data_IF_117331879747
#
_entry.id   IF_117331879747
#
_cell.length_a   1.000
_cell.length_b   1.000
_cell.length_c   1.000
_cell.angle_alpha   90.00
_cell.angle_beta   90.00
_cell.angle_gamma   90.00
#
_symmetry.space_group_name_H-M   'P 1'
#
loop_
_entity.id
_entity.type
_entity.pdbx_description
1 polymer ?
#
# COMPACT_ATOMS: atom_id res chain seq x y z
N UNK A 1 -11.06 -11.26 -14.08
CA UNK A 1 -10.39 -10.01 -13.64
C UNK A 1 -10.93 -10.04 -12.65
N UNK A 2 -9.80 -9.92 -11.65
CA UNK A 2 -9.77 -9.81 -10.13
C UNK A 2 -9.84 -8.21 -9.47
N UNK A 3 -10.44 -7.49 -8.91
CA UNK A 3 -10.41 -6.40 -8.51
C UNK A 3 -9.86 -6.69 -6.71
N UNK A 4 -8.57 -6.11 -6.64
CA UNK A 4 -8.21 -5.65 -5.33
C UNK A 4 -8.24 -4.52 -4.78
N UNK A 5 -8.67 -4.23 -3.85
CA UNK A 5 -9.11 -2.34 -2.38
C UNK A 5 -8.22 -3.02 -1.57
N UNK A 6 -7.03 -1.79 -1.91
CA UNK A 6 -6.19 -1.52 -0.50
C UNK A 6 -6.83 0.21 0.34
N UNK A 7 -7.74 0.40 0.81
CA UNK A 7 -8.29 1.50 1.31
C UNK A 7 -6.85 1.79 1.89
N UNK A 8 -6.36 1.79 2.94
CA UNK A 8 -5.06 2.70 3.20
C UNK A 8 -3.80 1.74 3.33
N UNK A 9 -3.19 2.20 1.74
CA UNK A 9 -2.06 1.34 1.69
C UNK A 9 -1.11 2.64 1.99
N UNK A 10 0.03 1.90 2.29
CA UNK A 10 1.42 2.22 2.68
C UNK A 10 2.83 1.90 1.58
N UNK A 11 3.62 2.87 2.04
CA UNK A 11 5.25 2.70 1.58
C UNK A 11 5.55 1.87 2.98
N UNK A 12 5.85 0.68 2.48
CA UNK A 12 6.76 -0.30 3.30
C UNK A 12 8.22 -0.23 3.53
N UNK A 13 8.34 0.48 4.41
CA UNK A 13 10.08 0.51 4.94
C UNK A 13 10.53 -0.02 5.32
N UNK A 14 11.57 -0.84 4.98
CA UNK A 14 12.26 -2.01 6.05
C UNK A 14 13.91 -1.66 6.39
N UNK A 15 14.18 -1.59 7.80
CA UNK A 15 15.82 -1.19 8.05
C UNK A 15 16.17 -2.25 9.24
N UNK A 16 17.09 -3.08 8.08
CA UNK A 16 17.70 -3.54 8.81
C UNK A 16 18.53 -3.31 9.67
N UNK A 17 18.81 -3.71 10.74
CA UNK A 17 19.73 -3.79 12.06
C UNK A 17 20.21 -4.78 12.92
N UNK A 18 21.53 -4.79 12.98
CA UNK A 18 21.64 -5.96 14.01
C UNK A 18 21.78 -5.92 15.25
N UNK A 19 21.47 -4.57 15.81
CA UNK A 19 20.61 -4.18 17.17
C UNK A 19 19.93 -2.96 16.94
N UNK A 20 18.73 -2.63 17.42
CA UNK A 20 18.03 -1.39 17.77
C UNK A 20 18.44 -0.85 19.25
N UNK A 21 19.21 0.17 19.49
CA UNK A 21 19.41 0.65 20.85
C UNK A 21 18.19 2.06 20.65
N UNK A 22 17.79 2.21 22.19
CA UNK A 22 17.20 3.02 22.29
C UNK A 22 18.08 4.54 22.78
N UNK A 23 17.01 6.02 22.53
CA UNK A 23 18.00 7.15 23.37
C UNK A 23 19.27 7.20 22.42
N UNK A 24 19.37 6.49 20.74
CA UNK A 24 20.70 6.89 20.45
C UNK A 24 20.36 6.97 19.19
N UNK A 25 21.38 7.09 18.53
CA UNK A 25 21.65 7.05 16.77
C UNK A 25 21.14 5.40 16.41
N UNK A 26 20.23 5.05 15.14
CA UNK A 26 20.71 3.55 14.88
C UNK A 26 20.65 4.29 13.55
N UNK A 27 22.15 4.34 13.01
CA UNK A 27 22.16 3.97 11.47
C UNK A 27 21.93 2.75 10.32
N UNK A 28 20.86 2.99 9.33
CA UNK A 28 20.52 1.69 8.47
C UNK A 28 20.95 2.42 7.17
N UNK A 29 21.91 1.32 6.81
CA UNK A 29 22.29 1.08 5.53
C UNK A 29 21.65 0.83 4.51
N UNK A 30 21.41 -1.00 4.43
CA UNK A 30 20.59 -1.23 3.04
C UNK A 30 19.18 -1.10 3.86
N UNK A 31 18.16 0.08 3.09
CA UNK A 31 17.05 0.59 2.99
C UNK A 31 16.24 -0.21 1.77
N UNK A 32 15.39 -0.70 2.29
CA UNK A 32 14.32 -1.37 1.35
C UNK A 32 12.48 -0.46 1.62
N UNK A 33 12.50 -0.08 0.68
CA UNK A 33 11.03 0.23 0.16
C UNK A 33 10.31 -0.04 -1.07
N UNK A 34 8.73 -1.02 -0.47
CA UNK A 34 7.41 -1.18 -1.38
C UNK A 34 6.58 -0.81 -1.33
N UNK A 35 5.59 -1.12 -2.27
CA UNK A 35 4.31 -0.49 -2.23
C UNK A 35 3.64 -1.73 -1.38
N UNK A 36 2.92 -1.41 -0.31
CA UNK A 36 2.53 -2.13 1.09
C UNK A 36 1.05 -2.26 1.18
N UNK A 37 0.72 -3.11 2.22
CA UNK A 37 -0.72 -2.84 2.39
C UNK A 37 -1.37 -4.63 2.37
N UNK A 38 -2.34 -5.12 2.90
CA UNK A 38 -2.62 -6.17 2.91
C UNK A 38 -3.07 -6.58 1.24
N UNK A 39 -4.13 -5.65 0.63
CA UNK A 39 -4.68 -5.76 -0.15
C UNK A 39 -3.62 -5.99 -1.25
N UNK A 40 -2.47 -5.34 -1.48
CA UNK A 40 -1.41 -5.07 -2.53
C UNK A 40 -0.47 -6.41 -2.26
N UNK A 41 -0.90 -6.68 -0.93
CA UNK A 41 0.34 -7.70 -1.26
C UNK A 41 -0.58 -9.39 -1.67
N UNK A 42 -2.12 -9.11 -1.77
CA UNK A 42 -2.77 -9.60 -2.21
C UNK A 42 -2.37 -9.66 -3.66
N UNK A 43 -2.57 -8.30 -4.54
CA UNK A 43 -2.20 -7.87 -5.82
C UNK A 43 -1.34 -8.65 -6.36
N UNK A 44 -0.10 -8.50 -5.47
CA UNK A 44 1.29 -9.02 -5.64
C UNK A 44 1.25 -10.42 -5.99
N UNK A 45 0.65 -11.22 -5.23
CA UNK A 45 0.44 -12.90 -5.48
C UNK A 45 -0.05 -12.77 -6.56
N UNK A 46 -1.27 -12.38 -6.80
CA UNK A 46 -2.48 -12.84 -7.62
C UNK A 46 -1.93 -12.67 -9.20
N UNK A 47 -0.65 -11.50 -9.31
CA UNK A 47 0.31 -11.53 -10.36
C UNK A 47 1.17 -12.26 -11.03
N UNK A 48 1.76 -12.73 -9.56
CA UNK A 48 2.70 -13.40 -9.65
C UNK A 48 2.60 -14.81 -10.35
N UNK A 49 1.04 -15.54 -9.92
CA UNK A 49 0.44 -16.45 -10.50
C UNK A 49 0.15 -16.35 -11.82
N UNK A 50 0.21 -15.33 -12.43
CA UNK A 50 -0.42 -14.59 -13.61
C UNK A 50 -2.17 -14.50 -13.99
N UNK A 51 -2.51 -14.20 -12.78
CA UNK A 51 -3.72 -13.55 -12.78
C UNK A 51 -3.57 -12.18 -13.22
N UNK A 52 -5.05 -11.85 -14.22
CA UNK A 52 -5.28 -10.59 -14.27
C UNK A 52 -5.80 -9.86 -13.37
N UNK A 53 -4.89 -8.82 -12.76
CA UNK A 53 -5.43 -7.83 -11.87
C UNK A 53 -5.40 -6.41 -12.24
N UNK A 54 -6.83 -5.98 -11.47
CA UNK A 54 -6.99 -4.63 -11.21
C UNK A 54 -6.67 -3.96 -9.64
N UNK A 55 -5.76 -2.88 -9.18
CA UNK A 55 -5.96 -2.52 -7.74
C UNK A 55 -6.14 -1.48 -8.00
N UNK A 56 -7.01 -0.87 -6.77
CA UNK A 56 -7.60 -0.02 -6.30
C UNK A 56 -7.55 0.22 -5.05
N UNK A 57 -7.77 1.41 -4.85
CA UNK A 57 -7.70 2.40 -3.59
C UNK A 57 -7.65 3.68 -3.36
N UNK A 58 -7.15 4.25 -2.01
CA UNK A 58 -6.96 5.56 -2.12
C UNK A 58 -5.41 6.29 -1.69
N UNK A 59 -5.35 7.02 -2.17
CA UNK A 59 -3.96 7.63 -2.76
C UNK A 59 -3.54 8.61 -2.81
N UNK A 60 -2.36 9.78 -2.03
CA UNK A 60 -2.12 10.96 -2.40
C UNK A 60 -1.05 11.37 -1.96
N UNK A 61 -0.21 12.49 -2.62
CA UNK A 61 0.65 13.54 -2.56
C UNK A 61 1.80 12.80 -3.44
N UNK A 62 2.87 12.91 -3.20
CA UNK A 62 4.07 12.48 -3.45
C UNK A 62 4.24 11.18 -3.39
N UNK A 63 4.31 10.68 -1.65
CA UNK A 63 4.41 9.07 -1.47
C UNK A 63 3.30 8.18 -2.02
N UNK A 64 2.12 8.83 -2.44
CA UNK A 64 0.70 8.58 -3.40
C UNK A 64 1.50 7.91 -5.04
N UNK A 65 1.93 8.71 -5.53
CA UNK A 65 2.71 8.83 -7.09
C UNK A 65 3.82 7.75 -6.76
N UNK A 66 4.60 7.64 -5.56
CA UNK A 66 5.79 6.80 -5.35
C UNK A 66 5.01 5.08 -5.36
N UNK A 67 4.41 4.96 -4.31
CA UNK A 67 4.04 3.82 -3.85
C UNK A 67 3.25 3.14 -5.58
N UNK A 68 2.15 4.03 -6.44
CA UNK A 68 1.57 3.58 -7.29
C UNK A 68 2.60 3.12 -8.37
N UNK A 69 3.87 4.19 -8.92
CA UNK A 69 5.10 3.88 -9.39
C UNK A 69 5.88 2.38 -9.15
N UNK A 70 5.45 2.01 -7.63
CA UNK A 70 6.36 0.47 -7.41
C UNK A 70 5.11 -0.75 -7.66
N UNK A 71 4.26 -0.65 -7.80
CA UNK A 71 3.34 -1.66 -8.19
C UNK A 71 3.78 -2.23 -9.38
N UNK A 72 3.89 -3.84 -9.95
CA UNK A 72 4.00 -4.09 -10.82
C UNK A 72 3.43 -3.68 -12.21
N UNK A 73 4.03 -3.30 -13.70
CA UNK A 73 3.88 -2.85 -14.34
C UNK A 73 2.50 -3.89 -15.11
N UNK A 74 2.72 -5.48 -14.94
CA UNK A 74 1.09 -6.01 -15.07
C UNK A 74 0.18 -6.03 -14.31
N UNK A 75 0.52 -4.92 -13.76
CA UNK A 75 -1.04 -5.03 -12.94
C UNK A 75 -1.89 -3.68 -13.37
N UNK A 76 -3.22 -3.85 -13.46
CA UNK A 76 -4.16 -2.63 -14.45
C UNK A 76 -4.14 -1.94 -12.92
N UNK A 77 -3.77 -0.35 -12.47
CA UNK A 77 -3.82 0.37 -11.69
C UNK A 77 -5.01 1.56 -11.89
N UNK A 78 -5.59 1.32 -10.87
CA UNK A 78 -7.05 2.29 -11.08
C UNK A 78 -7.00 3.14 -9.45
N UNK A 79 -6.44 3.48 -8.64
CA UNK A 79 -6.29 4.05 -7.42
C UNK A 79 -6.85 5.89 -7.81
N UNK A 80 -7.64 6.11 -6.87
CA UNK A 80 -8.55 7.16 -6.51
C UNK A 80 -7.45 8.11 -5.97
N UNK A 81 -7.33 9.42 -6.38
CA UNK A 81 -6.26 10.09 -5.81
C UNK A 81 -7.39 10.94 -4.67
N UNK A 82 -7.03 11.00 -3.55
CA UNK A 82 -7.12 11.62 -2.16
C UNK A 82 -5.87 12.93 -1.95
N UNK A 83 -6.33 14.02 -1.00
CA UNK A 83 -5.64 15.17 -0.81
C UNK A 83 -4.59 14.93 0.29
N UNK A 84 -5.30 14.13 0.86
CA UNK A 84 -4.00 13.60 2.19
C UNK A 84 -3.25 12.28 1.38
N UNK A 85 -1.95 12.65 1.98
CA UNK A 85 -0.66 12.14 1.72
C UNK A 85 -0.60 10.54 2.20
N UNK A 86 -0.29 9.83 1.55
CA UNK A 86 0.08 8.32 2.00
C UNK A 86 1.02 8.36 2.47
N UNK A 87 0.71 7.04 3.55
CA UNK A 87 1.08 7.14 4.83
C UNK A 87 2.60 5.97 4.54
N UNK A 88 3.70 6.43 5.32
CA UNK A 88 5.04 5.42 5.52
C UNK A 88 4.47 4.24 6.63
N UNK A 89 5.18 2.62 6.36
CA UNK A 89 4.71 1.83 7.75
C UNK A 89 7.01 1.23 7.84
N UNK A 90 6.87 1.67 8.92
CA UNK A 90 8.81 1.01 9.11
C UNK A 90 8.45 0.24 9.95
N UNK A 91 9.26 -1.11 9.20
CA UNK A 91 9.61 -2.39 9.74
C UNK A 91 10.92 -2.24 10.28
N UNK A 92 11.24 -2.47 11.52
CA UNK A 92 12.77 -2.39 12.05
C UNK A 92 12.89 -3.89 12.45
N UNK A 93 13.91 -4.41 11.35
CA UNK A 93 14.44 -5.69 11.53
C UNK A 93 15.81 -5.67 12.19
N UNK A 94 15.36 -6.51 13.86
CA UNK A 94 16.34 -6.80 14.55
C UNK A 94 16.39 -7.59 15.63
N UNK A 95 18.00 -8.36 14.82
CA UNK A 95 18.25 -9.83 15.42
C UNK A 95 17.00 -10.89 14.93
N UNK A 96 16.27 -11.81 15.76
CA UNK A 96 15.10 -12.71 15.38
C UNK A 96 13.92 -11.80 15.83
N UNK A 97 13.94 -10.37 16.21
CA UNK A 97 12.55 -9.48 15.97
C UNK A 97 12.18 -8.75 15.16
N UNK A 98 11.13 -8.25 15.37
CA UNK A 98 10.53 -7.33 14.66
C UNK A 98 9.74 -5.85 15.10
N UNK A 99 10.27 -5.08 14.63
CA UNK A 99 9.55 -3.47 15.87
C UNK A 99 9.01 -2.82 14.71
N UNK A 100 7.72 -2.86 14.89
CA UNK A 100 6.84 -1.66 13.32
C UNK A 100 6.99 -0.14 14.24
N UNK A 101 6.50 0.40 13.34
CA UNK A 101 6.49 1.84 13.45
C UNK A 101 4.95 2.37 12.26
N UNK A 102 4.21 2.95 12.54
CA UNK A 102 3.20 2.48 11.33
C UNK A 102 2.23 4.08 12.14
N UNK A 103 2.49 4.47 10.55
CA UNK A 103 1.67 5.80 10.21
C UNK A 103 0.20 5.59 10.28
N UNK A 104 -0.89 6.15 10.79
CA UNK A 104 -2.37 6.27 10.82
C UNK A 104 -2.32 6.26 9.50
N UNK A 105 -1.76 6.68 8.52
CA UNK A 105 -2.43 6.83 7.19
C UNK A 105 -3.66 8.44 7.39
N UNK A 106 -3.97 8.91 5.94
CA UNK A 106 -4.48 10.53 5.61
C UNK A 106 -5.90 10.25 6.05
N UNK A 107 -6.43 11.39 6.69
CA UNK A 107 -8.36 11.33 7.03
C UNK A 107 -8.56 11.53 4.83
N UNK A 108 -9.77 10.71 5.01
CA UNK A 108 -10.68 10.88 3.73
C UNK A 108 -11.76 11.62 3.96
N UNK A 109 -11.45 12.43 3.27
CA UNK A 109 -12.77 13.83 3.40
C UNK A 109 -14.14 13.15 2.78
N UNK A 110 -15.74 13.41 3.46
CA UNK A 110 -16.42 12.97 3.32
C UNK A 110 -16.97 12.98 1.69
N UNK A 111 -16.71 13.73 0.64
CA UNK A 111 -16.74 13.66 -0.47
C UNK A 111 -15.97 12.82 -1.27
N UNK A 112 -14.63 12.64 -0.67
CA UNK A 112 -13.68 11.80 -1.51
C UNK A 112 -14.01 10.31 -1.30
N UNK A 113 -14.73 9.79 -0.20
CA UNK A 113 -15.37 9.22 0.22
C UNK A 113 -16.53 8.74 -0.96
N UNK A 114 -17.68 9.34 -1.25
CA UNK A 114 -18.55 9.24 -1.90
C UNK A 114 -18.02 9.63 -3.39
N UNK A 115 -16.74 10.26 -4.35
CA UNK A 115 -16.52 9.76 -5.18
C UNK A 115 -15.66 8.75 -5.76
N UNK A 116 -15.20 7.47 -4.40
CA UNK A 116 -14.44 6.83 -4.22
C UNK A 116 -15.55 5.52 -4.49
N UNK A 117 -16.96 5.75 -4.32
CA UNK A 117 -17.76 4.67 -4.03
C UNK A 117 -17.96 4.49 -5.92
N UNK A 118 -18.40 5.81 -6.07
CA UNK A 118 -18.84 6.11 -7.62
C UNK A 118 -17.69 5.53 -8.46
N UNK A 119 -16.36 5.78 -8.26
CA UNK A 119 -15.18 5.24 -8.94
C UNK A 119 -15.12 3.49 -8.62
N UNK A 120 -15.55 3.03 -7.74
CA UNK A 120 -15.17 1.58 -7.46
C UNK A 120 -16.38 0.98 -7.90
N UNK A 121 -17.90 1.61 -7.98
CA UNK A 121 -18.95 0.82 -8.82
C UNK A 121 -18.53 0.98 -10.33
N UNK A 122 -17.98 1.67 -10.80
CA UNK A 122 -17.50 1.57 -12.49
C UNK A 122 -16.31 1.06 -12.55
N UNK A 123 -15.99 0.46 -11.41
CA UNK A 123 -15.04 -0.72 -11.75
C UNK A 123 -15.37 -2.51 -11.77
N UNK A 124 -16.52 -2.52 -10.70
CA UNK A 124 -17.41 -3.80 -10.75
C UNK A 124 -18.17 -4.01 -11.69
N UNK A 125 -18.07 -3.28 -13.23
CA UNK A 125 -18.29 -3.45 -14.48
C UNK A 125 -17.39 -4.49 -15.22
N UNK A 126 -16.59 -4.24 -15.02
CA UNK A 126 -14.89 -4.89 -15.18
C UNK A 126 -14.33 -5.84 -14.93
N UNK A 127 -14.89 -6.63 -13.78
CA UNK A 127 -14.47 -7.85 -13.04
C UNK A 127 -15.12 -8.66 -12.21
N UNK A 128 -14.89 -9.88 -12.37
CA UNK A 128 -15.17 -10.89 -11.45
C UNK A 128 -15.81 -11.42 -10.11
N UNK A 129 -14.26 -10.64 -9.57
CA UNK A 129 -14.00 -11.24 -8.14
C UNK A 129 -13.54 -9.98 -7.85
N UNK A 130 -13.55 -9.93 -6.29
CA UNK A 130 -13.35 -8.47 -5.76
C UNK A 130 -13.06 -8.99 -4.60
N UNK A 131 -11.36 -8.82 -3.86
CA UNK A 131 -11.29 -9.07 -2.74
C UNK A 131 -10.91 -7.68 -2.25
N UNK A 132 -11.12 -7.84 -0.61
CA UNK A 132 -10.88 -6.55 0.02
C UNK A 132 -10.35 -6.85 1.23
N UNK A 133 -9.45 -6.03 1.73
CA UNK A 133 -8.42 -6.44 2.76
C UNK A 133 -8.36 -5.12 3.33
N UNK A 134 -8.74 -5.18 4.52
CA UNK A 134 -8.53 -4.38 6.00
C UNK A 134 -7.24 -4.11 6.14
N UNK A 135 -7.08 -3.11 6.72
CA UNK A 135 -5.49 -2.46 7.05
C UNK A 135 -5.42 -2.82 8.75
#
# INVERSE_FOLDING_TARGET
>A
MILTVTMNPSIDISYPLDELKIDTVNRVVDVTKTAGGKGLNVTRVLSEFGDSVVATGLVGGKLGEFLVGHIDDKVTKRFFSIQGETRNCIAILHGDNQTEILEKGPEVLEQEGQDFLAHFKNLLDTVEVVAISGS
#
